data_IF_052172880631
#
_entry.id   IF_052172880631
#
_cell.length_a   1.000
_cell.length_b   1.000
_cell.length_c   1.000
_cell.angle_alpha   90.00
_cell.angle_beta   90.00
_cell.angle_gamma   90.00
#
_symmetry.space_group_name_H-M   'P 1'
#
loop_
_entity.id
_entity.type
_entity.pdbx_description
1 polymer ?
#
# COMPACT_ATOMS: atom_id res chain seq x y z
N UNK A 1 5.35 -14.78 -12.69
CA UNK A 1 4.14 -14.99 -14.17
C UNK A 1 3.74 -13.69 -14.62
N UNK A 2 3.52 -13.93 -15.53
CA UNK A 2 2.70 -12.86 -16.20
C UNK A 2 1.70 -12.77 -17.28
N UNK A 3 0.52 -11.94 -17.72
CA UNK A 3 -0.59 -11.86 -18.68
C UNK A 3 -0.88 -11.08 -19.14
N UNK A 4 -0.80 -10.99 -20.32
CA UNK A 4 -1.35 -9.74 -21.63
C UNK A 4 -2.54 -9.96 -21.41
N UNK A 5 -3.54 -8.84 -20.73
CA UNK A 5 -4.95 -8.29 -21.16
C UNK A 5 -5.00 -7.37 -20.78
N UNK A 6 -6.55 -6.35 -21.30
CA UNK A 6 -7.05 -5.08 -21.05
C UNK A 6 -7.91 -5.38 -20.03
N UNK A 7 -7.17 -4.61 -19.29
CA UNK A 7 -7.79 -4.88 -17.54
C UNK A 7 -9.16 -3.82 -17.67
N UNK A 8 -9.65 -3.35 -19.03
CA UNK A 8 -11.07 -2.93 -18.99
C UNK A 8 -11.98 -4.22 -19.22
N UNK A 9 -11.96 -5.12 -19.69
CA UNK A 9 -13.03 -6.21 -20.39
C UNK A 9 -11.97 -7.35 -19.52
N UNK A 10 -11.18 -7.44 -19.21
CA UNK A 10 -11.06 -8.67 -18.41
C UNK A 10 -11.69 -8.80 -17.06
N UNK A 11 -12.28 -10.13 -17.01
CA UNK A 11 -12.73 -10.81 -15.40
C UNK A 11 -11.42 -10.71 -14.81
N UNK A 12 -11.71 -10.17 -13.59
CA UNK A 12 -9.93 -10.27 -12.67
C UNK A 12 -10.51 -12.07 -11.88
N UNK A 13 -11.47 -12.19 -11.86
CA UNK A 13 -12.29 -13.55 -11.00
C UNK A 13 -11.55 -15.07 -11.93
N UNK A 14 -11.27 -14.42 -13.08
CA UNK A 14 -10.91 -15.27 -13.90
C UNK A 14 -8.99 -15.88 -13.64
N UNK A 15 -8.44 -14.95 -12.64
CA UNK A 15 -7.51 -15.06 -11.94
C UNK A 15 -7.51 -16.40 -10.97
N UNK A 16 -8.77 -17.10 -10.50
CA UNK A 16 -8.83 -17.97 -9.41
C UNK A 16 -7.93 -18.08 -8.64
N UNK A 17 -7.27 -16.75 -7.82
CA UNK A 17 -6.63 -17.12 -7.20
C UNK A 17 -7.13 -15.23 -6.25
N UNK A 18 -6.85 -15.85 -4.59
CA UNK A 18 -6.64 -14.69 -4.26
C UNK A 18 -5.69 -13.71 -3.17
N UNK A 19 -5.70 -12.82 -3.40
CA UNK A 19 -3.82 -12.36 -3.82
C UNK A 19 -4.07 -12.01 -1.93
N UNK A 20 -2.62 -11.87 -1.77
CA UNK A 20 -2.14 -10.96 -0.03
C UNK A 20 -1.83 -9.57 -0.34
N UNK A 21 -0.76 -9.28 -1.43
CA UNK A 21 -1.24 -8.20 -2.12
C UNK A 21 -1.25 -7.71 -3.01
N UNK A 22 -1.91 -6.66 -3.90
CA UNK A 22 -1.88 -5.88 -4.97
C UNK A 22 -1.28 -5.08 -4.98
N UNK A 23 -0.35 -4.42 -6.24
CA UNK A 23 0.00 -3.41 -6.74
C UNK A 23 -0.60 -2.78 -7.70
N UNK A 24 -1.20 -1.35 -8.06
CA UNK A 24 -2.14 -1.00 -9.11
C UNK A 24 -1.07 0.07 -9.66
N UNK A 25 -0.82 0.38 -10.76
CA UNK A 25 -0.02 1.34 -11.16
C UNK A 25 -1.22 1.86 -12.63
N UNK A 26 -2.02 2.42 -12.59
CA UNK A 26 -3.09 2.98 -13.25
C UNK A 26 -2.54 4.06 -14.30
N UNK A 27 -2.66 4.07 -15.78
CA UNK A 27 -1.97 5.03 -16.27
C UNK A 27 -2.96 6.16 -16.49
N UNK A 28 -2.44 7.56 -15.65
CA UNK A 28 -3.28 8.00 -15.17
C UNK A 28 -3.32 9.41 -16.00
N UNK A 29 -4.36 10.40 -16.50
CA UNK A 29 -4.01 11.19 -17.76
C UNK A 29 -3.26 12.50 -16.96
N UNK A 30 -2.69 12.66 -15.79
CA UNK A 30 -1.86 13.31 -15.43
C UNK A 30 -0.33 12.95 -15.47
N UNK A 31 -0.33 11.60 -15.88
CA UNK A 31 1.01 11.30 -16.67
C UNK A 31 1.69 11.58 -17.86
N UNK A 32 0.32 11.70 -18.98
CA UNK A 32 0.59 12.09 -20.03
C UNK A 32 0.93 13.91 -20.59
N UNK A 33 0.76 14.84 -18.90
CA UNK A 33 0.76 15.99 -19.27
C UNK A 33 2.26 16.29 -18.55
N UNK A 34 2.78 15.97 -17.11
CA UNK A 34 3.58 15.80 -16.66
C UNK A 34 4.88 14.93 -17.32
N UNK A 35 4.52 13.97 -17.84
CA UNK A 35 6.17 13.10 -17.82
C UNK A 35 6.43 13.07 -19.47
N UNK A 36 5.05 13.97 -20.35
CA UNK A 36 5.24 14.01 -21.87
C UNK A 36 4.71 12.63 -22.65
N UNK A 37 4.02 11.85 -22.08
CA UNK A 37 3.76 10.53 -23.09
C UNK A 37 2.47 10.91 -23.37
N UNK A 38 2.76 10.04 -24.53
CA UNK A 38 1.77 10.91 -25.72
C UNK A 38 0.83 9.02 -26.49
N UNK A 39 2.34 8.40 -26.42
CA UNK A 39 1.08 6.94 -26.77
C UNK A 39 0.74 6.02 -25.48
N UNK A 40 -0.17 6.72 -24.66
CA UNK A 40 -0.63 6.39 -23.54
C UNK A 40 -2.23 6.03 -23.49
N UNK A 41 -3.20 5.32 -23.53
CA UNK A 41 -4.63 5.00 -23.23
C UNK A 41 -4.57 5.24 -21.52
N UNK A 42 -4.99 6.38 -21.42
CA UNK A 42 -5.53 6.86 -19.87
C UNK A 42 -6.51 5.80 -19.51
N UNK A 43 -6.65 5.92 -18.06
CA UNK A 43 -7.67 5.75 -17.35
C UNK A 43 -8.27 6.86 -16.16
N UNK A 44 -9.57 6.80 -16.25
CA UNK A 44 -10.33 7.63 -15.34
C UNK A 44 -10.20 7.60 -13.99
N UNK A 45 -10.51 8.01 -13.14
CA UNK A 45 -10.74 7.29 -11.65
C UNK A 45 -12.14 6.55 -11.75
N UNK A 46 -13.05 7.11 -12.26
CA UNK A 46 -14.56 6.20 -12.42
C UNK A 46 -14.08 5.03 -13.18
N UNK A 47 -13.38 4.68 -13.86
CA UNK A 47 -12.74 3.28 -14.85
C UNK A 47 -12.03 2.24 -13.43
N UNK A 48 -10.86 3.32 -12.74
CA UNK A 48 -9.86 2.70 -12.01
C UNK A 48 -11.19 2.19 -10.86
N UNK A 49 -12.13 3.13 -10.78
CA UNK A 49 -12.84 2.54 -9.47
C UNK A 49 -13.86 1.14 -9.71
N UNK A 50 -14.08 1.34 -10.88
CA UNK A 50 -15.07 0.14 -11.00
C UNK A 50 -14.31 -1.42 -11.46
N UNK A 51 -13.09 -1.19 -11.28
CA UNK A 51 -12.63 -2.60 -11.29
C UNK A 51 -12.51 -3.60 -9.73
N UNK A 52 -13.00 -4.76 -10.21
CA UNK A 52 -13.35 -5.48 -8.50
C UNK A 52 -12.50 -5.78 -8.24
N UNK A 53 -11.27 -5.29 -7.69
CA UNK A 53 -10.14 -5.34 -6.86
C UNK A 53 -10.42 -6.49 -5.76
N UNK A 54 -11.77 -5.93 -4.97
CA UNK A 54 -12.76 -6.81 -3.82
C UNK A 54 -12.48 -7.75 -3.98
N UNK A 55 -12.71 -8.31 -4.99
CA UNK A 55 -13.13 -9.98 -5.27
C UNK A 55 -11.82 -10.50 -5.39
N UNK A 56 -10.90 -10.49 -6.06
CA UNK A 56 -9.68 -11.02 -5.91
C UNK A 56 -8.39 -10.62 -4.95
N UNK A 57 -9.28 -9.86 -4.14
CA UNK A 57 -8.45 -10.07 -2.66
C UNK A 57 -8.34 -11.07 -1.44
N UNK A 58 -7.41 -11.44 -1.03
CA UNK A 58 -7.73 -12.50 0.60
C UNK A 58 -8.65 -11.36 1.75
N UNK A 59 -8.52 -12.25 2.57
CA UNK A 59 -9.71 -11.85 3.64
C UNK A 59 -8.63 -10.80 4.34
N UNK A 60 -7.16 -11.34 4.42
CA UNK A 60 -6.29 -10.35 4.87
C UNK A 60 -5.31 -10.28 4.28
N UNK A 61 -5.49 -8.71 3.33
CA UNK A 61 -4.57 -8.36 2.47
C UNK A 61 -4.09 -7.12 2.60
N UNK A 62 -3.26 -6.20 1.86
CA UNK A 62 -3.24 -5.09 1.43
C UNK A 62 -3.13 -4.60 -0.70
N UNK A 63 -3.24 -3.73 -0.34
CA UNK A 63 -3.19 -2.64 -2.01
C UNK A 63 -2.15 -1.65 -1.71
N UNK A 64 -1.64 -1.31 -2.82
CA UNK A 64 -0.72 -0.03 -3.32
C UNK A 64 -1.11 0.68 -4.46
N UNK A 65 -1.54 1.67 -4.07
CA UNK A 65 -2.38 2.08 -5.24
C UNK A 65 -1.56 3.74 -5.74
N UNK A 66 -0.97 3.56 -6.52
CA UNK A 66 -0.57 4.89 -7.27
C UNK A 66 -1.66 5.96 -7.69
N UNK A 67 -1.24 6.68 -7.38
CA UNK A 67 -2.43 8.12 -7.09
C UNK A 67 -1.89 9.08 -7.51
N UNK A 68 -0.67 9.76 -8.50
CA UNK A 68 -0.05 10.13 -8.52
C UNK A 68 0.15 11.73 -7.56
N UNK A 69 -0.19 12.94 -7.94
CA UNK A 69 0.15 13.98 -7.31
C UNK A 69 -1.02 15.10 -7.20
N UNK A 70 -2.28 14.88 -8.00
CA UNK A 70 -3.24 15.69 -7.79
C UNK A 70 -4.79 14.87 -7.03
N UNK A 71 -5.92 15.55 -7.64
CA UNK A 71 -7.09 14.75 -7.51
C UNK A 71 -7.31 13.31 -7.04
N UNK A 72 -6.10 12.27 -8.01
CA UNK A 72 -5.82 11.12 -7.32
C UNK A 72 -5.71 10.72 -5.78
N UNK A 73 -5.42 11.79 -5.20
CA UNK A 73 -5.03 11.37 -3.40
C UNK A 73 -6.96 11.32 -3.29
N UNK A 74 -7.93 11.80 -3.45
CA UNK A 74 -8.84 11.56 -3.14
C UNK A 74 -9.59 10.67 -3.37
N UNK A 75 -9.54 10.79 -5.48
CA UNK A 75 -10.21 9.55 -5.88
C UNK A 75 -9.83 8.34 -5.71
N UNK A 76 -8.50 8.12 -4.97
CA UNK A 76 -8.01 6.66 -4.76
C UNK A 76 -8.20 6.20 -3.18
N UNK A 77 -8.46 7.37 -2.31
CA UNK A 77 -9.53 7.21 -0.91
C UNK A 77 -10.59 6.64 -1.46
N UNK A 78 -11.44 7.22 -2.71
CA UNK A 78 -12.69 6.75 -3.06
C UNK A 78 -12.69 5.41 -3.56
N UNK A 79 -11.88 4.61 -3.70
CA UNK A 79 -11.65 3.38 -4.73
C UNK A 79 -10.97 2.61 -3.40
N UNK A 80 -10.19 2.33 -2.55
CA UNK A 80 -10.10 1.85 -1.53
C UNK A 80 -11.47 2.10 -0.79
N UNK A 81 -12.36 2.93 -0.33
CA UNK A 81 -13.50 2.02 0.14
C UNK A 81 -14.24 1.25 -0.22
N UNK A 82 -14.85 1.70 -1.95
CA UNK A 82 -15.09 0.77 -3.15
C UNK A 82 -14.99 -1.24 -2.47
N UNK A 83 -13.97 -0.75 -2.63
CA UNK A 83 -12.53 -2.06 -3.07
C UNK A 83 -12.41 -2.99 -1.41
N UNK A 84 -13.42 -2.21 -0.51
CA UNK A 84 -13.65 -2.67 1.11
C UNK A 84 -11.75 -2.45 1.76
N UNK A 85 -11.17 -1.78 1.49
CA UNK A 85 -9.56 -1.80 1.83
C UNK A 85 -9.94 0.12 2.84
N UNK A 86 -9.62 0.05 4.19
CA UNK A 86 -9.22 1.59 4.68
C UNK A 86 -7.43 1.88 4.42
N UNK A 87 -7.57 3.19 4.23
CA UNK A 87 -5.96 3.55 4.23
C UNK A 87 -5.39 3.68 5.47
N UNK A 88 -4.01 3.25 5.21
CA UNK A 88 -3.94 3.18 6.55
C UNK A 88 -2.20 3.98 6.12
N UNK A 89 -1.42 3.81 5.33
CA UNK A 89 -0.07 4.65 4.89
C UNK A 89 -0.57 5.45 3.78
N UNK A 90 0.50 6.34 3.42
CA UNK A 90 0.54 7.07 2.41
C UNK A 90 2.39 7.24 2.24
N UNK A 91 2.80 5.94 0.72
CA UNK A 91 4.28 6.48 0.51
C UNK A 91 4.08 7.39 -0.52
N UNK A 92 5.09 8.54 -0.73
CA UNK A 92 5.40 9.25 -1.26
C UNK A 92 6.56 9.10 -1.92
N UNK A 93 6.58 9.15 -2.96
CA UNK A 93 8.05 9.10 -4.26
C UNK A 93 7.91 10.87 -4.33
N UNK A 94 9.68 11.19 -3.71
CA UNK A 94 10.18 12.47 -4.19
C UNK A 94 10.92 12.11 -4.97
N UNK A 95 10.54 13.09 -5.98
CA UNK A 95 11.68 13.70 -7.26
C UNK A 95 12.74 14.51 -6.80
N UNK A 96 13.88 14.18 -6.93
CA UNK A 96 15.25 14.92 -6.41
C UNK A 96 15.78 15.64 -8.22
N UNK A 97 15.80 16.62 -8.27
CA UNK A 97 16.48 17.47 -9.92
C UNK A 97 17.84 17.32 -9.90
N UNK A 98 18.85 17.07 -8.77
CA UNK A 98 20.16 17.44 -8.54
C UNK A 98 21.25 17.21 -10.15
N UNK A 99 20.74 16.49 -11.34
CA UNK A 99 21.01 16.31 -12.22
C UNK A 99 20.38 17.10 -13.18
N UNK A 100 19.49 18.22 -13.34
CA UNK A 100 18.92 18.76 -14.08
C UNK A 100 18.27 20.48 -13.55
N UNK A 101 18.48 20.94 -12.08
CA UNK A 101 18.89 22.02 -11.27
C UNK A 101 17.49 22.91 -12.53
N UNK A 102 15.96 23.37 -11.66
CA UNK A 102 15.27 24.21 -12.41
C UNK A 102 13.97 23.91 -12.16
N UNK A 103 13.35 24.50 -12.01
CA UNK A 103 11.69 25.09 -11.95
C UNK A 103 10.96 23.81 -12.95
N UNK A 104 10.33 22.94 -13.03
CA UNK A 104 9.43 22.45 -13.74
C UNK A 104 8.24 23.44 -14.55
N UNK A 105 8.31 23.13 -16.11
CA UNK A 105 7.64 23.77 -16.56
C UNK A 105 5.72 23.66 -16.30
N UNK A 106 5.61 22.64 -16.38
CA UNK A 106 4.27 21.71 -15.80
C UNK A 106 4.07 22.41 -15.01
N UNK A 107 3.08 23.41 -14.66
CA UNK A 107 2.24 23.25 -13.56
C UNK A 107 1.01 23.53 -13.85
N UNK A 108 0.35 22.61 -13.03
CA UNK A 108 -1.15 21.84 -12.87
C UNK A 108 -1.78 23.46 -13.12
N UNK A 109 -2.82 23.92 -14.01
CA UNK A 109 -3.50 25.14 -13.55
C UNK A 109 -4.06 25.38 -12.18
N UNK A 110 -4.78 24.11 -11.63
CA UNK A 110 -5.24 24.40 -9.92
C UNK A 110 -4.15 24.26 -8.77
N UNK A 111 -2.88 23.96 -9.18
CA UNK A 111 -1.75 23.88 -8.08
C UNK A 111 -1.30 25.55 -7.22
N UNK A 112 -0.92 25.85 -6.60
CA UNK A 112 -0.19 26.61 -5.79
C UNK A 112 1.18 26.41 -5.63
N UNK A 113 1.66 24.70 -5.83
CA UNK A 113 3.46 24.73 -5.71
C UNK A 113 3.64 23.78 -6.77
N UNK A 114 4.81 23.88 -7.13
CA UNK A 114 5.44 22.59 -8.11
C UNK A 114 5.22 21.99 -7.25
N UNK A 115 4.65 20.63 -7.71
CA UNK A 115 4.65 18.97 -7.29
C UNK A 115 5.78 18.14 -8.01
N UNK A 116 6.59 17.92 -6.68
CA UNK A 116 7.65 17.64 -7.02
C UNK A 116 7.51 16.07 -6.71
N UNK A 117 6.55 15.23 -5.92
CA UNK A 117 6.11 14.00 -5.68
C UNK A 117 4.85 13.25 -6.41
N UNK A 118 5.20 12.22 -6.48
CA UNK A 118 3.69 11.19 -6.38
C UNK A 118 3.26 10.41 -4.86
N UNK A 119 2.03 10.21 -5.04
CA UNK A 119 1.51 9.12 -3.68
C UNK A 119 1.36 8.05 -4.28
N UNK A 120 1.55 7.00 -3.49
CA UNK A 120 1.17 5.77 -3.83
C UNK A 120 0.11 5.36 -2.30
N UNK A 121 -0.78 5.42 -2.42
CA UNK A 121 -1.92 4.81 -1.02
C UNK A 121 -1.81 3.19 -0.49
N UNK A 122 -1.54 3.52 0.55
CA UNK A 122 -1.86 1.63 1.12
C UNK A 122 -2.92 1.41 1.89
N UNK A 123 -3.63 0.56 1.10
CA UNK A 123 -5.19 0.29 1.90
C UNK A 123 -4.75 -0.91 2.63
N UNK A 124 -5.71 -1.35 3.71
CA UNK A 124 -5.71 -2.57 4.53
C UNK A 124 -7.47 -3.71 4.81
N UNK A 125 -7.13 -4.50 4.34
CA UNK A 125 -8.22 -5.14 4.43
C UNK A 125 -8.37 -6.16 5.38
N UNK A 126 -9.59 -6.81 6.02
CA UNK A 126 -9.56 -7.69 7.30
C UNK A 126 -9.09 -7.09 8.38
N UNK A 127 -8.41 -7.25 9.18
CA UNK A 127 -8.19 -7.78 10.36
C UNK A 127 -6.23 -8.05 10.90
N UNK A 128 -5.48 -7.05 10.46
CA UNK A 128 -3.87 -7.54 11.16
C UNK A 128 -3.94 -6.71 12.25
N UNK A 129 -3.25 -7.45 13.30
CA UNK A 129 -2.33 -6.56 14.56
C UNK A 129 -0.95 -7.04 14.29
N UNK A 130 0.12 -5.86 14.71
CA UNK A 130 1.38 -6.16 14.85
C UNK A 130 2.05 -7.10 15.65
N UNK A 131 1.42 -7.13 16.53
CA UNK A 131 1.88 -7.88 18.22
C UNK A 131 1.19 -9.31 18.10
N UNK A 132 0.36 -9.39 16.98
CA UNK A 132 0.27 -11.35 17.13
C UNK A 132 0.16 -12.00 15.59
N UNK A 133 -0.24 -11.01 14.61
CA UNK A 133 0.07 -11.78 13.40
C UNK A 133 1.57 -11.40 12.60
N UNK A 134 2.89 -11.79 13.47
CA UNK A 134 3.98 -11.83 13.13
C UNK A 134 4.66 -12.35 11.77
N UNK A 135 3.71 -13.39 11.49
CA UNK A 135 3.26 -14.62 10.76
C UNK A 135 3.12 -13.80 9.25
N UNK A 136 2.51 -13.01 8.91
CA UNK A 136 1.42 -12.27 8.27
C UNK A 136 2.32 -11.14 7.69
N UNK A 137 2.90 -10.25 8.99
CA UNK A 137 3.57 -8.63 8.37
C UNK A 137 5.16 -8.63 9.14
N UNK A 138 5.84 -7.65 9.13
CA UNK A 138 6.72 -7.31 9.44
C UNK A 138 6.54 -5.77 9.28
N UNK A 139 6.10 -4.83 9.84
CA UNK A 139 5.55 -3.74 10.16
C UNK A 139 7.15 -2.56 10.69
N UNK A 140 6.92 -2.24 9.96
CA UNK A 140 8.25 -0.73 10.80
C UNK A 140 9.97 -0.78 10.40
N UNK A 141 9.87 -2.11 9.28
CA UNK A 141 11.21 -2.40 8.81
C UNK A 141 11.68 -0.97 7.82
N UNK A 142 10.45 -0.75 6.82
CA UNK A 142 10.97 0.71 5.97
C UNK A 142 9.67 1.84 6.28
N UNK A 143 10.05 3.10 5.92
CA UNK A 143 9.60 3.96 5.90
C UNK A 143 8.65 4.26 4.75
N UNK A 144 7.56 5.62 4.96
CA UNK A 144 6.60 5.44 3.87
C UNK A 144 7.68 6.90 3.11
N UNK A 145 8.62 6.96 2.22
CA UNK A 145 9.41 7.87 1.52
C UNK A 145 10.05 6.77 0.77
N UNK A 146 9.82 7.30 -0.67
CA UNK A 146 10.96 6.85 -1.53
C UNK A 146 11.68 8.04 -2.11
N UNK A 147 13.06 8.09 -2.21
CA UNK A 147 13.49 9.55 -2.94
C UNK A 147 14.54 9.08 -3.83
N UNK A 148 14.42 9.22 -5.02
CA UNK A 148 14.80 9.33 -6.16
C UNK A 148 15.56 10.60 -7.80
N UNK A 149 16.05 10.38 -8.03
CA UNK A 149 16.16 11.45 -9.30
C UNK A 149 14.84 11.26 -10.02
N UNK A 150 14.48 12.36 -10.66
CA UNK A 150 13.77 12.71 -11.32
C UNK A 150 14.10 11.89 -12.65
N UNK A 151 12.87 11.18 -13.26
CA UNK A 151 13.13 9.85 -14.31
C UNK A 151 13.11 10.90 -15.93
N UNK A 152 13.95 10.16 -16.95
CA UNK A 152 13.78 10.52 -18.15
C UNK A 152 12.35 10.94 -18.40
N UNK A 153 12.52 11.79 -19.48
CA UNK A 153 11.16 12.28 -20.12
C UNK A 153 10.32 11.37 -21.08
N UNK A 154 9.19 11.09 -21.13
CA UNK A 154 8.62 10.14 -21.07
C UNK A 154 8.58 8.84 -20.27
N UNK A 155 9.02 8.55 -19.55
CA UNK A 155 9.34 7.32 -18.82
C UNK A 155 7.81 7.26 -17.54
N UNK A 156 7.56 5.96 -17.88
CA UNK A 156 6.02 5.81 -16.71
C UNK A 156 6.43 4.80 -15.81
N UNK A 157 7.79 4.87 -15.67
CA UNK A 157 8.28 3.69 -14.61
C UNK A 157 8.26 4.59 -13.43
N UNK A 158 7.77 3.46 -12.05
CA UNK A 158 8.21 3.67 -10.65
C UNK A 158 9.50 3.29 -9.61
N UNK A 159 9.53 3.65 -8.75
CA UNK A 159 10.70 3.39 -8.28
C UNK A 159 10.86 2.19 -7.88
N UNK A 160 11.37 1.21 -8.18
CA UNK A 160 11.90 0.04 -8.07
C UNK A 160 11.71 -0.58 -6.77
N UNK A 161 12.07 -0.01 -5.99
CA UNK A 161 12.11 0.06 -4.26
C UNK A 161 10.55 0.16 -3.68
N UNK A 162 9.08 0.21 -4.34
CA UNK A 162 8.28 -0.10 -4.18
C UNK A 162 7.99 -1.66 -3.82
N UNK A 163 8.25 -2.68 -4.52
CA UNK A 163 8.47 -3.74 -4.57
C UNK A 163 9.05 -3.95 -3.22
N UNK A 164 10.33 -3.83 -2.78
CA UNK A 164 11.31 -3.74 -1.58
C UNK A 164 9.92 -3.56 -0.23
N UNK A 165 9.65 -2.61 -0.30
CA UNK A 165 8.61 -2.06 0.87
C UNK A 165 7.35 -3.11 1.03
N UNK A 166 6.66 -3.63 -0.26
CA UNK A 166 5.49 -4.63 -0.26
C UNK A 166 5.78 -5.91 -0.03
N UNK A 167 6.95 -6.28 -0.39
CA UNK A 167 7.80 -7.69 0.15
C UNK A 167 8.48 -7.89 1.26
N UNK A 168 9.17 -6.98 1.72
CA UNK A 168 9.33 -6.80 3.24
C UNK A 168 8.24 -6.86 4.28
N UNK A 169 7.13 -6.28 3.99
CA UNK A 169 6.15 -5.70 5.03
C UNK A 169 5.31 -6.76 5.04
N UNK A 170 4.82 -7.31 3.73
CA UNK A 170 3.87 -8.64 3.76
C UNK A 170 4.59 -9.94 3.31
N UNK A 171 4.62 -10.79 4.40
CA UNK A 171 4.76 -12.23 4.10
C UNK A 171 4.49 -12.90 3.02
N UNK A 172 2.73 -12.80 2.90
CA UNK A 172 1.79 -13.39 1.90
C UNK A 172 2.88 -13.25 0.50
N UNK A 173 2.66 -14.39 -0.34
CA UNK A 173 3.62 -14.75 -1.54
C UNK A 173 2.72 -14.26 -2.53
N UNK A 174 1.64 -14.64 -2.59
CA UNK A 174 0.67 -14.53 -3.53
C UNK A 174 0.58 -13.06 -3.78
N UNK A 175 0.93 -12.04 -5.03
CA UNK A 175 1.11 -11.24 -4.91
C UNK A 175 0.70 -10.53 -6.75
N UNK A 176 -0.10 -8.99 -6.75
CA UNK A 176 -0.30 -9.29 -8.02
C UNK A 176 -0.16 -7.66 -8.60
N UNK A 177 0.44 -7.16 -9.56
CA UNK A 177 0.56 -6.29 -9.98
C UNK A 177 -0.63 -6.03 -11.44
N UNK A 178 -1.08 -4.78 -11.24
CA UNK A 178 -1.56 -4.43 -12.26
C UNK A 178 -1.59 -3.07 -12.98
N UNK A 179 -1.40 -3.25 -13.96
CA UNK A 179 -1.26 -2.45 -14.84
C UNK A 179 0.83 -2.30 -15.56
N UNK A 180 1.30 -3.56 -14.67
CA UNK A 180 2.30 -3.60 -15.73
C UNK A 180 2.81 -4.04 -16.85
N UNK A 181 3.94 -3.60 -16.84
CA UNK A 181 4.74 -4.03 -17.62
C UNK A 181 6.12 -4.82 -18.34
N UNK A 182 6.39 -5.25 -19.54
CA UNK A 182 7.71 -6.36 -19.34
C UNK A 182 8.83 -5.84 -18.42
N UNK A 183 9.15 -4.29 -18.38
CA UNK A 183 10.22 -3.66 -17.34
C UNK A 183 9.94 -4.60 -16.10
N UNK A 184 8.45 -4.41 -15.61
CA UNK A 184 8.48 -4.73 -14.13
C UNK A 184 8.23 -6.23 -13.85
N UNK A 185 8.24 -7.09 -15.20
CA UNK A 185 8.04 -8.60 -14.19
C UNK A 185 8.96 -8.91 -13.41
N UNK A 186 8.16 -9.13 -12.55
CA UNK A 186 9.25 -9.51 -10.99
C UNK A 186 9.17 -11.00 -10.52
N UNK A 187 10.53 -11.68 -9.74
CA UNK A 187 10.25 -12.97 -9.49
C UNK A 187 9.27 -12.90 -8.23
N UNK A 188 8.41 -13.95 -7.93
CA UNK A 188 7.41 -13.51 -6.75
C UNK A 188 6.07 -13.17 -6.96
N UNK A 189 5.83 -11.96 -8.01
CA UNK A 189 4.41 -11.29 -8.92
C UNK A 189 4.09 -12.09 -9.72
N UNK A 190 2.64 -12.18 -9.53
CA UNK A 190 1.84 -12.68 -11.14
C UNK A 190 1.29 -10.67 -11.29
N UNK A 191 2.12 -10.11 -12.93
CA UNK A 191 2.00 -9.13 -13.75
C UNK A 191 0.55 -8.87 -14.76
N UNK A 192 0.13 -8.64 -14.97
CA UNK A 192 -0.83 -7.85 -15.52
C UNK A 192 -1.09 -6.64 -16.13
N UNK A 193 -1.23 -6.83 -17.40
CA UNK A 193 -1.34 -5.28 -18.41
C UNK A 193 -1.70 -5.52 -19.12
N UNK A 194 -2.22 -4.30 -20.35
CA UNK A 194 -2.17 -4.26 -21.91
C UNK A 194 -1.02 -4.29 -22.56
N UNK A 195 -0.12 -3.75 -22.19
CA UNK A 195 1.24 -3.14 -22.21
C UNK A 195 2.26 -4.58 -22.44
N UNK A 196 1.91 -5.72 -21.68
CA UNK A 196 2.72 -7.02 -22.00
C UNK A 196 3.12 -7.66 -23.46
N UNK A 197 4.28 -8.11 -23.82
CA UNK A 197 4.38 -8.50 -25.31
C UNK A 197 4.03 -9.68 -25.38
N UNK A 198 3.54 -10.68 -23.92
CA UNK A 198 3.12 -12.10 -24.22
C UNK A 198 3.11 -12.45 -22.75
N UNK A 199 2.71 -13.81 -22.30
CA UNK A 199 1.43 -14.32 -21.58
C UNK A 199 2.25 -15.51 -21.23
N UNK A 200 2.49 -16.23 -20.04
CA UNK A 200 2.97 -17.33 -19.46
C UNK A 200 2.04 -17.66 -17.81
N UNK A 201 0.57 -17.03 -17.32
CA UNK A 201 0.22 -17.37 -16.69
C UNK A 201 -0.70 -18.45 -17.05
N UNK A 202 -0.49 -19.42 -16.29
CA UNK A 202 -1.71 -20.51 -15.75
C UNK A 202 -1.79 -20.95 -14.69
N UNK A 203 -3.09 -20.63 -14.00
CA UNK A 203 -3.83 -20.44 -12.57
C UNK A 203 -3.62 -21.66 -11.65
N UNK A 204 -3.69 -22.90 -12.31
CA UNK A 204 -3.14 -23.90 -12.08
C UNK A 204 -2.07 -24.10 -10.98
N UNK A 205 -0.65 -24.00 -11.99
CA UNK A 205 0.18 -23.60 -12.01
C UNK A 205 0.49 -22.47 -10.91
N UNK A 206 0.42 -21.37 -11.15
CA UNK A 206 0.40 -20.45 -10.17
C UNK A 206 -0.10 -20.62 -9.02
N UNK A 207 -1.76 -21.23 -8.94
CA UNK A 207 -2.04 -21.88 -7.53
C UNK A 207 -1.22 -22.77 -6.89
N UNK A 208 -0.45 -23.79 -7.50
CA UNK A 208 -0.16 -25.03 -6.80
C UNK A 208 1.54 -24.54 -6.39
N UNK A 209 1.96 -23.82 -6.49
CA UNK A 209 3.30 -22.95 -5.61
C UNK A 209 3.05 -22.67 -4.04
N UNK A 210 1.69 -22.34 -3.63
CA UNK A 210 1.36 -22.34 -2.35
C UNK A 210 0.22 -23.33 -1.80
N UNK A 211 -0.17 -24.32 -2.46
CA UNK A 211 -0.31 -25.58 -1.38
C UNK A 211 0.34 -25.98 -0.33
N UNK A 212 -0.07 -26.88 0.34
CA UNK A 212 0.77 -27.36 1.57
C UNK A 212 0.98 -26.12 2.60
N UNK A 213 0.27 -25.18 2.91
CA UNK A 213 1.09 -24.46 3.66
C UNK A 213 1.75 -23.34 3.75
N UNK A 214 2.36 -23.16 2.59
CA UNK A 214 3.13 -22.23 1.71
C UNK A 214 2.60 -20.44 1.12
N UNK A 215 1.80 -20.41 2.48
CA UNK A 215 1.48 -18.96 1.48
C UNK A 215 1.86 -18.17 1.98
N UNK A 216 2.84 -18.19 3.42
CA UNK A 216 3.78 -17.01 3.94
C UNK A 216 5.07 -17.62 2.85
N UNK A 217 5.93 -16.84 3.37
CA UNK A 217 7.43 -16.82 3.84
C UNK A 217 7.94 -17.57 4.43
N UNK A 218 7.03 -17.51 5.92
CA UNK A 218 7.83 -17.57 6.93
C UNK A 218 8.67 -16.73 7.12
N UNK A 219 9.04 -17.23 8.91
CA UNK A 219 10.39 -15.87 8.67
C UNK A 219 11.13 -17.25 10.10
N UNK A 220 12.73 -16.62 9.56
CA UNK A 220 13.99 -17.44 10.41
C UNK A 220 14.16 -16.33 11.63
N UNK A 221 14.69 -17.45 12.45
CA UNK A 221 15.24 -16.75 13.85
C UNK A 221 15.77 -15.50 13.56
N UNK A 222 16.93 -15.49 12.98
CA UNK A 222 17.61 -14.23 12.94
C UNK A 222 17.13 -12.94 12.33
N UNK A 223 16.07 -13.03 11.61
CA UNK A 223 15.19 -12.01 10.95
C UNK A 223 14.29 -12.01 12.54
N UNK A 224 13.51 -12.60 13.00
CA UNK A 224 12.89 -12.50 14.37
C UNK A 224 13.49 -11.75 15.53
N UNK A 225 14.71 -12.09 15.25
CA UNK A 225 15.42 -11.47 16.25
C UNK A 225 15.97 -10.39 16.04
N UNK A 226 16.00 -9.81 14.86
CA UNK A 226 16.37 -8.44 14.42
C UNK A 226 15.13 -7.57 14.04
N UNK A 227 14.08 -8.15 13.38
CA UNK A 227 12.95 -6.88 13.23
C UNK A 227 12.49 -6.25 14.56
N UNK A 228 11.76 -5.08 13.98
CA UNK A 228 11.20 -4.22 15.36
C UNK A 228 9.99 -4.97 15.61
N UNK A 229 10.10 -5.02 17.29
CA UNK A 229 8.85 -5.01 18.16
C UNK A 229 8.46 -4.41 19.03
N UNK A 230 7.02 -4.62 19.53
CA UNK A 230 6.50 -4.02 20.12
C UNK A 230 7.23 -4.38 21.68
N UNK A 231 7.50 -3.78 22.36
CA UNK A 231 8.13 -3.82 23.85
C UNK A 231 7.11 -4.70 24.46
N UNK A 232 7.52 -5.42 25.57
CA UNK A 232 7.20 -5.99 27.05
C UNK A 232 5.95 -5.65 27.29
N UNK A 233 4.47 -6.38 27.56
CA UNK A 233 3.65 -4.93 28.17
C UNK A 233 4.60 -5.10 29.70
N UNK A 234 4.42 -3.72 30.39
CA UNK A 234 4.95 -3.60 31.36
C UNK A 234 3.75 -4.49 32.46
N UNK A 235 4.01 -5.50 33.37
CA UNK A 235 3.12 -6.26 34.43
C UNK A 235 2.55 -5.10 35.21
N UNK A 236 1.30 -4.70 35.03
CA UNK A 236 0.92 -3.94 36.50
C UNK A 236 0.94 -5.18 37.95
N UNK A 237 1.81 -5.70 37.86
CA UNK A 237 2.34 -6.82 39.20
C UNK A 237 3.26 -6.37 39.81
N UNK A 238 3.92 -5.60 40.23
CA UNK A 238 4.42 -4.74 41.32
C UNK A 238 4.33 -3.67 42.02
N UNK A 239 2.78 -3.49 42.89
CA UNK A 239 2.87 -2.75 43.67
C UNK A 239 1.54 -3.29 44.70
N UNK A 240 1.36 -4.68 45.35
CA UNK A 240 0.72 -5.23 46.19
C UNK A 240 1.72 -6.10 46.93
N UNK A 241 2.36 -5.11 47.61
CA UNK A 241 2.83 -6.18 49.03
C UNK A 241 3.60 -5.53 49.86
N UNK A 242 3.37 -5.43 51.31
CA UNK A 242 4.02 -4.80 51.78
C UNK A 242 4.11 -3.39 52.90
N UNK A 243 3.45 -2.72 53.79
CA UNK A 243 4.23 -1.82 54.93
C UNK A 243 2.73 -0.93 54.93
N UNK A 244 2.01 -1.45 55.82
CA UNK A 244 0.39 -0.85 56.43
C UNK A 244 1.13 0.20 57.20
N UNK A 245 0.07 1.21 57.48
CA UNK A 245 -0.37 1.66 58.84
C UNK A 245 -1.85 2.52 58.28
N UNK A 246 -3.03 2.55 59.39
CA UNK A 246 -4.41 3.12 58.79
C UNK A 246 -4.36 4.50 59.04
N UNK A 247 -5.44 5.22 58.03
CA UNK A 247 -7.01 5.63 59.05
C UNK A 247 -7.87 5.61 57.80
N UNK A 248 -9.47 5.62 58.23
CA UNK A 248 -9.96 6.05 57.22
C UNK A 248 -10.59 7.39 57.13
N UNK A 249 -10.90 8.05 56.21
CA UNK A 249 -12.24 9.35 55.80
C UNK A 249 -12.15 9.45 54.36
N UNK A 250 -13.76 9.13 54.33
CA UNK A 250 -14.77 9.74 53.42
C UNK A 250 -14.51 9.88 52.21
N UNK A 251 -15.55 8.88 51.69
CA UNK A 251 -16.30 9.33 50.11
C UNK A 251 -16.55 11.26 50.37
N UNK A 252 -16.45 11.23 48.84
CA UNK A 252 -16.35 12.27 48.65
C UNK A 252 -16.99 12.38 46.88
N UNK A 253 -17.95 11.94 46.58
CA UNK A 253 -18.96 12.20 45.46
C UNK A 253 -18.30 13.76 44.48
N UNK A 254 -17.34 13.81 43.52
CA UNK A 254 -17.38 14.62 42.89
C UNK A 254 -18.56 14.95 41.85
N UNK A 255 -19.66 15.73 41.90
CA UNK A 255 -20.59 15.89 41.01
C UNK A 255 -20.06 16.68 39.82
N UNK A 256 -21.33 16.44 38.80
CA UNK A 256 -20.70 17.30 37.03
C UNK A 256 -21.39 18.78 37.62
N UNK A 257 -20.48 19.89 37.18
CA UNK A 257 -20.79 21.09 36.89
C UNK A 257 -20.75 21.49 35.50
N UNK A 258 -21.42 21.94 34.65
CA UNK A 258 -21.99 22.24 34.08
C UNK A 258 -21.80 23.82 34.38
N UNK A 259 -20.81 24.94 33.77
CA UNK A 259 -20.53 25.83 33.11
C UNK A 259 -20.53 26.27 32.20
N UNK A 260 -22.07 27.43 32.18
CA UNK A 260 -22.69 27.96 30.71
C UNK A 260 -22.03 29.77 31.72
N UNK A 261 -21.62 30.93 30.74
CA UNK A 261 -21.81 32.26 30.51
C UNK A 261 -20.60 32.74 30.72
N UNK A 262 -20.21 33.98 30.21
CA UNK A 262 -21.15 35.10 29.00
C UNK A 262 -20.49 35.80 28.49
N UNK A 263 -21.41 36.16 27.40
CA UNK A 263 -21.94 37.15 26.45
C UNK A 263 -20.68 36.64 25.19
#
# INVERSE_FOLDING_TARGET
MYLKCDVREFDLKELNVKFDVIHIEPPLEEYQRTLGVTNMQCWSWDQIMQLEIGEVSAARSFVFLWCGSSEGLDQGRNCLRKWGFRRCEDICWIRTNSSNPGHSKNIEAKAVFQRTKEHCLMGIKGTVRRSTDGDFIHANVDIDLIISEEMEYGSLEKPVEIFHIMEHFCLGRRRLHIFGRDSTIRPGWLTIGPDLTNSNFNADTYASYFLNGYISTGCTERIEALRPKSPPPKNKTALAGRGGRGMPVSVLYRARGRGVMPR
#
